data_IF_212006065419
#
_entry.id   IF_212006065419
#
_cell.length_a   1.000
_cell.length_b   1.000
_cell.length_c   1.000
_cell.angle_alpha   90.00
_cell.angle_beta   90.00
_cell.angle_gamma   90.00
#
_symmetry.space_group_name_H-M   'P 1'
#
loop_
_entity.id
_entity.type
_entity.pdbx_description
1 polymer ?
#
# COMPACT_ATOMS: atom_id res chain seq x y z
N UNK A 1 -24.99 4.77 20.31
CA UNK A 1 -24.76 5.43 19.08
C UNK A 1 -25.35 4.46 17.44
N UNK A 2 -25.46 5.14 16.70
CA UNK A 2 -25.76 4.46 15.38
C UNK A 2 -24.30 3.78 14.37
N UNK A 3 -23.14 4.34 14.99
CA UNK A 3 -21.33 3.80 14.73
C UNK A 3 -21.56 2.77 15.79
N UNK A 4 -21.40 2.63 17.07
CA UNK A 4 -21.40 1.74 18.16
C UNK A 4 -22.12 0.47 17.37
N UNK A 5 -23.28 0.42 16.98
CA UNK A 5 -24.31 -0.96 16.26
C UNK A 5 -23.48 -1.45 14.90
N UNK A 6 -22.57 -0.42 14.31
CA UNK A 6 -22.53 -0.54 13.10
C UNK A 6 -21.12 -1.67 13.41
N UNK A 7 -20.43 -0.85 14.24
CA UNK A 7 -18.89 -1.38 14.47
C UNK A 7 -19.01 -3.07 15.42
N UNK A 8 -20.12 -3.26 16.13
CA UNK A 8 -20.83 -4.46 16.86
C UNK A 8 -21.08 -5.45 15.41
N UNK A 9 -22.17 -5.16 15.00
CA UNK A 9 -22.19 -5.89 13.33
C UNK A 9 -20.77 -6.23 12.57
N UNK A 10 -19.91 -5.55 12.40
CA UNK A 10 -19.09 -6.29 11.65
C UNK A 10 -17.79 -6.64 12.21
N UNK A 11 -17.61 -6.11 13.65
CA UNK A 11 -16.19 -6.59 14.64
C UNK A 11 -16.76 -7.66 15.64
N UNK A 12 -18.13 -8.33 15.43
CA UNK A 12 -18.37 -9.23 17.11
C UNK A 12 -19.05 -8.26 18.39
N UNK A 13 -19.55 -8.59 19.71
CA UNK A 13 -19.90 -8.50 20.53
C UNK A 13 -18.13 -8.44 21.38
N UNK A 14 -18.05 -7.82 21.91
CA UNK A 14 -17.10 -7.79 22.70
C UNK A 14 -16.09 -7.45 22.41
N UNK A 15 -15.65 -6.27 21.06
CA UNK A 15 -14.57 -5.98 20.62
C UNK A 15 -14.23 -4.54 21.64
N UNK A 16 -12.93 -4.36 21.81
CA UNK A 16 -12.47 -3.35 22.52
C UNK A 16 -12.31 -1.88 22.43
N UNK A 17 -12.34 -1.51 21.15
CA UNK A 17 -12.69 -0.32 20.52
C UNK A 17 -10.86 -0.01 19.76
N UNK A 18 -11.31 0.64 18.83
CA UNK A 18 -10.00 1.72 17.61
C UNK A 18 -9.81 2.65 17.91
N UNK A 19 -8.68 3.11 17.08
CA UNK A 19 -8.56 4.69 16.61
C UNK A 19 -8.24 4.00 15.01
N UNK A 20 -8.73 5.07 14.27
CA UNK A 20 -9.61 5.56 12.64
C UNK A 20 -8.74 6.78 12.27
N UNK A 21 -8.00 6.43 11.39
CA UNK A 21 -7.55 7.41 10.50
C UNK A 21 -8.48 7.28 8.70
N UNK A 22 -9.14 8.45 8.44
CA UNK A 22 -9.77 8.05 7.33
C UNK A 22 -8.44 8.88 6.31
N UNK A 23 -8.27 8.56 5.04
CA UNK A 23 -7.18 9.42 4.17
C UNK A 23 -8.25 8.98 3.03
N UNK A 24 -7.78 10.12 1.90
CA UNK A 24 -8.13 10.63 0.72
C UNK A 24 -7.32 10.90 -0.48
N UNK A 25 -6.62 10.30 -1.48
CA UNK A 25 -6.20 10.55 -2.36
C UNK A 25 -6.60 11.49 -3.46
N UNK A 26 -5.71 12.39 -4.20
CA UNK A 26 -6.57 13.29 -4.95
C UNK A 26 -7.22 13.01 -5.72
N UNK A 27 -7.52 12.12 -6.33
CA UNK A 27 -8.65 11.24 -7.30
C UNK A 27 -9.87 10.19 -6.71
N UNK A 28 -9.65 10.63 -5.38
CA UNK A 28 -10.80 10.14 -4.62
C UNK A 28 -11.02 9.07 -4.17
N UNK A 29 -9.69 8.22 -4.27
CA UNK A 29 -9.84 6.62 -3.24
C UNK A 29 -9.51 7.26 -1.89
N UNK A 30 -10.63 6.17 -1.12
CA UNK A 30 -10.83 6.41 0.40
C UNK A 30 -9.37 5.59 0.97
N UNK A 31 -9.30 5.54 2.24
CA UNK A 31 -7.59 4.85 2.70
C UNK A 31 -8.42 4.72 3.65
N UNK A 32 -8.68 3.60 4.86
CA UNK A 32 -9.45 3.61 6.10
C UNK A 32 -8.27 2.70 6.70
N UNK A 33 -7.23 3.63 7.66
CA UNK A 33 -6.55 2.68 8.34
C UNK A 33 -7.11 2.43 10.07
N UNK A 34 -7.26 0.66 10.33
CA UNK A 34 -7.63 0.47 11.57
C UNK A 34 -6.54 0.41 12.56
N UNK A 35 -6.52 0.93 13.57
CA UNK A 35 -5.24 0.57 15.03
C UNK A 35 -6.65 0.07 16.20
N UNK A 36 -6.57 -1.57 15.68
CA UNK A 36 -7.37 -2.00 17.13
C UNK A 36 -6.95 -1.79 18.38
N UNK A 37 -7.51 -2.06 19.48
CA UNK A 37 -7.07 -2.32 20.61
C UNK A 37 -6.35 -3.45 21.12
N UNK A 38 -7.12 -4.23 20.23
CA UNK A 38 -6.20 -5.69 20.66
C UNK A 38 -6.21 -5.95 19.16
N UNK A 39 -4.27 -6.42 18.66
CA UNK A 39 -4.02 -6.74 17.27
C UNK A 39 -3.04 -7.64 17.96
N UNK A 40 -2.51 -7.61 16.57
CA UNK A 40 -0.95 -8.49 16.15
C UNK A 40 0.20 -6.93 16.46
N UNK A 41 1.35 -7.24 16.53
CA UNK A 41 1.85 -6.21 16.78
C UNK A 41 2.07 -5.36 15.18
N UNK A 42 2.26 -6.97 14.47
CA UNK A 42 2.61 -6.83 13.17
C UNK A 42 2.13 -7.40 12.41
N UNK A 43 1.91 -6.99 10.58
CA UNK A 43 1.07 -8.09 10.61
C UNK A 43 2.10 -9.00 9.48
N UNK A 44 1.64 -10.00 9.31
CA UNK A 44 2.54 -11.29 8.62
C UNK A 44 1.93 -11.99 7.16
N UNK A 45 2.56 -11.16 6.47
CA UNK A 45 2.04 -11.57 4.85
C UNK A 45 2.06 -12.70 4.36
N UNK A 46 1.14 -13.55 3.86
CA UNK A 46 1.37 -14.59 3.93
C UNK A 46 0.67 -14.91 2.83
N UNK A 47 1.25 -15.15 1.47
CA UNK A 47 1.45 -15.24 -0.14
C UNK A 47 0.05 -16.70 -0.55
N UNK A 48 0.00 -17.87 0.68
CA UNK A 48 -0.85 -18.93 0.73
C UNK A 48 -2.15 -18.80 1.01
N UNK A 49 -2.24 -17.56 1.39
CA UNK A 49 -3.92 -16.87 1.80
C UNK A 49 -4.83 -16.21 0.91
N UNK A 50 -5.79 -16.61 0.33
CA UNK A 50 -6.97 -16.50 -0.50
C UNK A 50 -7.48 -14.80 -0.03
N UNK A 51 -7.39 -13.70 -0.72
CA UNK A 51 -7.95 -12.45 -0.58
C UNK A 51 -6.53 -11.47 -1.36
N UNK A 52 -6.74 -10.12 -0.64
CA UNK A 52 -6.39 -9.03 -0.71
C UNK A 52 -4.70 -9.37 -0.11
N UNK A 53 -3.79 -9.26 -0.85
CA UNK A 53 -2.23 -9.56 -0.05
C UNK A 53 -1.21 -7.89 0.25
N UNK A 54 -1.78 -7.29 -1.25
CA UNK A 54 -1.16 -5.64 -1.12
C UNK A 54 -1.96 -4.78 -2.01
N UNK A 55 -1.59 -3.90 -1.75
CA UNK A 55 -2.23 -2.19 -2.99
C UNK A 55 -0.75 -1.90 -3.63
N UNK A 56 -1.45 -0.99 -4.58
CA UNK A 56 0.07 -0.16 -5.05
C UNK A 56 -0.54 1.10 -5.13
N UNK A 57 0.56 2.36 -4.98
CA UNK A 57 0.34 3.62 -4.74
C UNK A 57 1.06 4.23 -6.05
N UNK A 58 0.27 4.80 -6.71
CA UNK A 58 0.76 5.92 -7.83
C UNK A 58 1.56 7.20 -7.15
N UNK A 59 2.62 7.64 -7.90
CA UNK A 59 3.42 8.25 -7.46
C UNK A 59 3.72 9.38 -8.71
N UNK A 60 4.22 10.85 -8.49
CA UNK A 60 4.38 11.64 -9.71
C UNK A 60 6.44 11.07 -9.55
N UNK A 61 6.52 10.86 -10.97
CA UNK A 61 7.90 10.12 -11.18
C UNK A 61 8.52 11.38 -10.44
N UNK A 62 8.99 12.35 -10.32
CA UNK A 62 9.70 12.78 -9.57
C UNK A 62 9.62 12.97 -7.65
N UNK A 63 8.86 12.29 -7.52
CA UNK A 63 8.40 12.30 -6.09
C UNK A 63 8.53 10.67 -5.47
N UNK A 64 9.25 9.71 -6.71
CA UNK A 64 9.28 8.23 -6.65
C UNK A 64 10.56 7.91 -5.43
N UNK A 65 11.46 8.66 -5.64
CA UNK A 65 12.70 7.98 -5.09
C UNK A 65 12.52 9.09 -3.71
N UNK A 66 12.04 9.82 -3.30
CA UNK A 66 11.98 10.50 -2.10
C UNK A 66 10.81 10.07 -0.89
N UNK A 67 9.84 9.30 -2.25
CA UNK A 67 8.94 8.71 -0.97
C UNK A 67 9.22 7.12 -0.44
N UNK A 68 10.27 6.44 -1.81
CA UNK A 68 10.95 5.59 -1.17
C UNK A 68 11.89 5.78 0.22
N UNK A 69 12.56 6.54 0.11
CA UNK A 69 13.19 7.08 1.38
C UNK A 69 12.71 7.61 2.55
N UNK A 70 11.53 8.28 2.55
CA UNK A 70 9.99 8.36 3.44
C UNK A 70 9.91 7.36 4.12
N UNK A 71 9.49 5.88 3.51
CA UNK A 71 8.93 4.91 4.03
C UNK A 71 10.55 4.08 4.94
N UNK A 72 11.46 4.09 4.67
CA UNK A 72 12.81 3.61 4.89
C UNK A 72 12.68 4.97 6.80
N UNK A 73 12.52 5.97 6.24
CA UNK A 73 13.19 7.34 7.34
C UNK A 73 11.76 6.43 8.78
N UNK A 74 10.76 6.23 8.09
CA UNK A 74 9.40 5.87 9.01
C UNK A 74 9.28 4.63 9.94
N UNK A 75 10.93 3.77 9.70
CA UNK A 75 10.94 2.38 9.89
C UNK A 75 10.40 1.33 8.92
N UNK A 76 9.80 1.80 7.17
CA UNK A 76 9.37 0.82 6.73
C UNK A 76 10.98 0.17 6.03
N UNK A 77 10.47 -0.85 5.03
CA UNK A 77 11.52 -1.26 3.86
C UNK A 77 11.12 -1.79 2.86
N UNK A 78 12.41 -1.53 1.59
CA UNK A 78 12.55 -1.62 0.67
C UNK A 78 12.85 -3.12 0.87
N UNK A 79 11.98 -3.81 -0.15
CA UNK A 79 12.11 -5.52 -0.44
C UNK A 79 12.77 -6.20 -1.64
N UNK A 80 13.03 -5.05 -2.65
CA UNK A 80 13.29 -5.53 -3.57
C UNK A 80 14.09 -4.35 -4.56
N UNK A 81 15.14 -4.50 -5.51
CA UNK A 81 16.03 -3.35 -6.06
C UNK A 81 14.61 -2.96 -6.72
N UNK A 82 14.92 -1.52 -7.09
CA UNK A 82 14.12 -0.38 -8.20
C UNK A 82 14.36 -1.22 -9.64
N UNK A 83 12.86 -1.96 -10.24
CA UNK A 83 13.06 -2.58 -11.58
C UNK A 83 12.30 -1.57 -12.59
N UNK A 84 13.02 -1.80 -13.46
CA UNK A 84 12.11 -0.92 -15.14
C UNK A 84 11.59 -3.14 -15.44
N UNK A 85 10.38 -2.40 -16.19
CA UNK A 85 9.77 -3.35 -17.14
C UNK A 85 10.62 -3.31 -18.71
N UNK A 86 11.05 -2.35 -19.30
CA UNK A 86 12.08 -2.13 -20.01
C UNK A 86 13.76 -1.46 -19.91
N UNK A 87 14.50 -2.50 -18.93
CA UNK A 87 15.65 -1.93 -18.61
C UNK A 87 16.60 -1.43 -19.75
N UNK A 88 16.33 -1.57 -20.77
CA UNK A 88 17.25 -1.40 -22.36
C UNK A 88 16.93 -0.44 -23.14
N UNK A 89 15.51 -0.10 -22.78
CA UNK A 89 15.09 1.45 -23.72
C UNK A 89 15.28 2.75 -22.79
N UNK A 90 15.94 3.43 -23.27
CA UNK A 90 15.66 4.54 -22.11
C UNK A 90 15.36 5.71 -22.10
N UNK A 91 13.70 5.47 -23.19
CA UNK A 91 12.88 6.23 -23.38
C UNK A 91 11.66 5.47 -22.11
N UNK A 92 11.69 4.34 -21.94
CA UNK A 92 10.89 3.82 -21.09
C UNK A 92 11.15 3.50 -19.77
N UNK A 93 11.50 5.29 -18.61
CA UNK A 93 11.83 4.95 -17.63
C UNK A 93 10.61 4.57 -16.46
N UNK A 94 9.53 3.76 -16.68
CA UNK A 94 8.75 3.12 -15.79
C UNK A 94 9.21 2.64 -14.76
N UNK A 95 9.28 3.10 -13.31
CA UNK A 95 9.83 2.31 -12.00
C UNK A 95 9.02 1.49 -11.46
N UNK A 96 9.30 0.82 -10.95
CA UNK A 96 8.49 0.07 -9.54
C UNK A 96 9.63 -0.59 -8.76
N UNK A 97 8.56 -0.43 -7.37
CA UNK A 97 9.36 -1.23 -6.29
C UNK A 97 8.46 -1.79 -5.07
N UNK A 98 8.62 -2.34 -4.68
CA UNK A 98 8.12 -3.50 -3.58
C UNK A 98 8.44 -3.08 -2.05
N UNK A 99 7.71 -2.64 -1.04
CA UNK A 99 7.85 -2.02 0.00
C UNK A 99 7.36 -2.53 1.20
N UNK A 100 7.57 -2.54 2.36
CA UNK A 100 6.99 -2.78 3.49
C UNK A 100 6.91 -1.37 4.39
N UNK A 101 5.77 -1.21 5.16
CA UNK A 101 5.21 -0.12 6.04
C UNK A 101 5.86 -0.92 7.50
N UNK A 102 5.91 0.26 8.42
CA UNK A 102 6.29 0.10 9.39
C UNK A 102 5.38 -1.27 10.65
N UNK A 103 4.04 -1.53 9.89
CA UNK A 103 3.49 -2.71 10.79
C UNK A 103 3.53 -3.63 9.81
N UNK A 104 4.51 -3.91 8.86
CA UNK A 104 4.11 -5.33 8.49
C UNK A 104 3.58 -5.28 6.83
N UNK A 105 2.87 -4.83 6.64
CA UNK A 105 2.21 -4.26 5.53
C UNK A 105 2.65 -4.22 4.10
N UNK A 106 2.34 -5.35 3.18
CA UNK A 106 3.08 -5.10 1.62
C UNK A 106 2.58 -3.98 0.88
N UNK A 107 3.12 -3.50 0.15
CA UNK A 107 2.85 -2.40 -0.71
C UNK A 107 3.84 -2.31 -1.88
N UNK A 108 3.27 -1.49 -3.22
CA UNK A 108 4.33 -0.98 -4.21
C UNK A 108 3.79 0.05 -4.69
N UNK A 109 4.98 0.92 -4.88
CA UNK A 109 4.91 2.00 -5.77
C UNK A 109 5.35 2.07 -6.96
N UNK A 110 4.51 2.77 -8.13
CA UNK A 110 4.76 3.17 -9.60
C UNK A 110 5.22 4.35 -9.50
N UNK A 111 5.97 4.84 -10.44
CA UNK A 111 6.93 6.22 -11.05
C UNK A 111 5.44 6.37 -12.26
N UNK A 112 4.31 5.53 -12.41
CA UNK A 112 3.57 6.15 -13.67
C UNK A 112 2.33 5.32 -13.24
N UNK A 113 1.41 5.89 -14.36
CA UNK A 113 0.04 5.81 -14.26
C UNK A 113 -0.07 4.14 -14.33
N UNK A 114 -1.10 3.46 -13.93
CA UNK A 114 -1.61 1.79 -14.10
C UNK A 114 -1.96 1.33 -15.27
N UNK A 115 -2.62 2.52 -15.64
CA UNK A 115 -3.20 2.12 -16.77
C UNK A 115 -2.10 2.13 -17.89
N UNK A 116 -0.43 2.86 -18.09
CA UNK A 116 0.45 2.85 -18.44
C UNK A 116 1.40 1.41 -18.10
N UNK A 117 1.00 0.87 -17.12
CA UNK A 117 1.32 -0.62 -16.91
C UNK A 117 0.91 -1.53 -17.49
N UNK A 118 0.45 -1.48 -18.41
CA UNK A 118 -0.44 -2.65 -19.43
C UNK A 118 -0.85 -2.16 -20.84
N UNK A 119 -0.58 -0.83 -21.17
CA UNK A 119 -0.97 -0.11 -22.66
C UNK A 119 0.29 -1.15 -23.38
N UNK A 120 -0.44 -2.40 -24.14
CA UNK A 120 -0.22 -3.06 -24.99
C UNK A 120 1.39 -3.13 -26.13
N UNK A 121 2.46 -1.76 -25.49
CA UNK A 121 4.10 -2.19 -25.66
C UNK A 121 4.10 -3.48 -25.61
N UNK A 122 3.80 -4.65 -25.24
CA UNK A 122 4.15 -5.74 -24.49
C UNK A 122 4.21 -7.15 -26.31
N UNK A 123 4.37 -6.49 -27.10
CA UNK A 123 4.68 -7.52 -27.96
C UNK A 123 6.44 -7.34 -28.47
#
# INVERSE_FOLDING_TARGET
SAIGRMCIAVFGEGFKGFNIAHLVTSDGIGVELFEMKERQERHEVDFSRLGIFHFCLQLPKEQFHSAIKRVEEFGGKVRMDIMRYHPEDELKQAQMVYLEDPFGNLFEFYSHTYEDTYATDYE
#
